data_IF_131421366034
#
_entry.id   IF_131421366034
#
_cell.length_a   1.000
_cell.length_b   1.000
_cell.length_c   1.000
_cell.angle_alpha   90.00
_cell.angle_beta   90.00
_cell.angle_gamma   90.00
#
_symmetry.space_group_name_H-M   'P 1'
#
loop_
_entity.id
_entity.type
_entity.pdbx_description
1 polymer ?
#
# COMPACT_ATOMS: atom_id res chain seq x y z
N UNK A 1 -12.23 8.60 -0.04
CA UNK A 1 -11.96 7.51 0.42
C UNK A 1 -12.39 6.30 0.75
N UNK A 2 -12.54 5.25 -0.14
CA UNK A 2 -12.94 4.00 -0.29
C UNK A 2 -13.43 3.20 1.13
N UNK A 3 -13.73 3.40 2.26
CA UNK A 3 -14.02 2.69 3.01
C UNK A 3 -14.67 1.10 2.89
N UNK A 4 -14.47 -0.19 2.72
CA UNK A 4 -14.41 -1.13 2.91
C UNK A 4 -15.09 -2.04 3.87
N UNK A 5 -16.35 -2.77 3.79
CA UNK A 5 -17.32 -2.84 4.86
C UNK A 5 -17.33 -4.30 4.65
N UNK A 6 -17.17 -5.29 6.38
CA UNK A 6 -17.15 -6.54 6.01
C UNK A 6 -18.63 -7.38 6.48
N UNK A 7 -19.59 -8.25 6.56
CA UNK A 7 -20.21 -8.71 6.66
C UNK A 7 -20.14 -9.39 7.82
N UNK A 8 -20.27 -9.27 8.73
CA UNK A 8 -20.11 -9.69 10.52
C UNK A 8 -20.63 -10.87 10.85
N UNK A 9 -21.50 -11.86 9.61
CA UNK A 9 -22.16 -12.51 9.64
C UNK A 9 -22.25 -13.76 8.38
N UNK A 10 -21.52 -12.65 7.44
CA UNK A 10 -20.95 -14.09 6.72
C UNK A 10 -19.46 -14.24 5.72
N UNK A 11 -19.54 -12.74 6.44
CA UNK A 11 -17.53 -12.81 5.87
C UNK A 11 -17.55 -11.69 4.53
N UNK A 12 -18.50 -11.47 3.86
CA UNK A 12 -18.12 -11.10 2.59
C UNK A 12 -17.47 -9.66 2.62
N UNK A 13 -16.80 -9.10 1.62
CA UNK A 13 -16.41 -7.64 1.39
C UNK A 13 -16.96 -7.00 0.54
N UNK A 14 -17.21 -5.53 0.60
CA UNK A 14 -18.01 -4.79 -0.29
C UNK A 14 -17.72 -3.16 -0.13
N UNK A 15 -17.34 -2.57 -1.12
CA UNK A 15 -17.56 -0.90 -0.95
C UNK A 15 -18.58 -0.54 -0.57
N UNK A 16 -19.80 -0.54 -0.68
CA UNK A 16 -20.81 -0.40 -0.64
C UNK A 16 -21.41 -1.42 0.95
N UNK A 17 -22.03 -0.50 2.04
CA UNK A 17 -22.74 -1.13 3.33
C UNK A 17 -23.54 -1.32 2.66
N UNK A 18 -24.56 -1.15 2.05
CA UNK A 18 -26.38 -1.66 1.44
C UNK A 18 -25.83 -3.15 0.37
N UNK A 19 -24.78 -3.35 -0.03
CA UNK A 19 -24.41 -5.20 -0.81
C UNK A 19 -24.02 -5.82 0.27
N UNK A 20 -24.22 -5.34 2.03
CA UNK A 20 -23.80 -6.55 3.16
C UNK A 20 -25.06 -6.33 3.95
N UNK A 21 -25.43 -7.75 4.52
CA UNK A 21 -26.63 -8.06 5.23
C UNK A 21 -26.55 -7.38 6.71
N UNK A 22 -24.66 -7.16 7.92
CA UNK A 22 -24.80 -6.66 8.89
C UNK A 22 -23.11 -5.89 8.16
N UNK A 23 -22.87 -4.88 7.69
CA UNK A 23 -21.74 -4.46 7.50
C UNK A 23 -21.65 -3.95 8.30
N UNK A 24 -19.87 -4.03 8.99
CA UNK A 24 -18.92 -3.76 9.90
C UNK A 24 -17.62 -2.65 9.15
N UNK A 25 -17.17 -1.77 9.13
CA UNK A 25 -16.05 -1.12 9.17
C UNK A 25 -14.82 -1.64 8.85
N UNK A 26 -14.26 -2.14 7.61
CA UNK A 26 -13.04 -2.97 7.60
C UNK A 26 -12.01 -2.00 8.16
N UNK A 27 -11.60 -2.01 9.61
CA UNK A 27 -10.40 -1.31 9.39
C UNK A 27 -8.88 -2.04 9.52
N UNK A 28 -8.96 -3.02 8.41
CA UNK A 28 -7.72 -3.34 8.22
C UNK A 28 -7.16 -3.11 6.66
N UNK A 29 -6.70 -1.79 6.91
CA UNK A 29 -5.69 -1.76 5.44
C UNK A 29 -4.28 -1.94 6.22
N UNK A 30 -3.80 -3.10 5.56
CA UNK A 30 -2.65 -3.56 5.15
C UNK A 30 -1.49 -2.19 5.42
N UNK A 31 -0.97 -1.95 6.17
CA UNK A 31 0.07 -1.09 6.58
C UNK A 31 1.34 -1.07 6.17
N UNK A 32 2.08 -0.95 5.56
CA UNK A 32 3.50 -0.81 5.03
C UNK A 32 4.01 -0.09 6.73
N UNK A 33 4.95 -0.95 7.05
CA UNK A 33 5.45 -0.13 8.07
C UNK A 33 7.22 0.41 7.61
N UNK A 34 7.42 0.66 6.32
CA UNK A 34 8.44 0.94 5.85
C UNK A 34 7.91 2.49 5.34
N UNK A 35 6.77 2.42 4.85
CA UNK A 35 6.10 3.80 4.11
C UNK A 35 4.88 4.08 4.76
N UNK A 36 4.58 3.46 5.91
CA UNK A 36 3.33 4.23 6.13
C UNK A 36 1.96 4.17 5.43
N UNK A 37 1.89 3.56 3.92
CA UNK A 37 1.12 3.45 3.39
C UNK A 37 0.45 2.24 3.85
N UNK A 38 -1.47 2.78 3.69
CA UNK A 38 -2.18 1.58 4.03
C UNK A 38 -2.89 1.41 2.67
N UNK A 39 -3.41 0.00 2.33
CA UNK A 39 -4.12 -0.64 1.05
C UNK A 39 -4.64 -1.54 1.78
N UNK A 40 -5.93 -1.77 1.23
CA UNK A 40 -7.27 -2.80 1.62
C UNK A 40 -6.76 -3.83 0.83
N UNK A 41 -5.91 -3.97 -0.20
CA UNK A 41 -5.09 -5.48 -0.80
C UNK A 41 -3.79 -5.23 -0.47
N UNK A 42 -3.09 -6.23 -0.15
CA UNK A 42 -1.79 -6.18 0.06
C UNK A 42 -1.03 -6.21 -1.06
N UNK A 43 -1.22 -6.55 -2.07
CA UNK A 43 -1.03 -6.40 -3.54
C UNK A 43 -0.32 -4.94 -4.01
N UNK A 44 -1.50 -4.03 -3.45
CA UNK A 44 -1.49 -2.68 -4.05
C UNK A 44 -0.72 -2.12 -2.69
N UNK A 45 -0.12 -2.58 -1.45
CA UNK A 45 0.12 -1.61 -0.45
C UNK A 45 1.17 -0.37 -0.79
N UNK A 46 2.17 -0.94 -1.29
CA UNK A 46 3.85 -0.48 -2.62
C UNK A 46 3.28 0.27 -3.43
N UNK A 47 2.72 -0.04 -4.31
CA UNK A 47 1.89 0.58 -5.65
C UNK A 47 2.04 2.01 -5.63
N UNK A 48 2.09 2.87 -4.84
CA UNK A 48 2.55 4.42 -4.96
C UNK A 48 3.25 4.92 -4.56
N UNK A 49 4.33 3.56 -4.23
CA UNK A 49 6.40 3.56 -3.74
C UNK A 49 6.61 3.77 -5.08
N UNK A 50 6.10 2.68 -5.81
CA UNK A 50 6.45 2.34 -7.21
C UNK A 50 6.73 3.81 -8.28
N UNK A 51 5.92 4.59 -7.83
CA UNK A 51 5.83 5.64 -8.69
C UNK A 51 6.55 7.04 -7.89
N UNK A 52 6.80 6.79 -7.32
CA UNK A 52 7.86 7.31 -6.40
C UNK A 52 8.93 7.14 -6.43
N UNK A 53 9.75 6.05 -7.09
CA UNK A 53 10.71 5.79 -7.04
C UNK A 53 11.81 7.07 -7.67
N UNK A 54 12.90 7.44 -7.13
CA UNK A 54 13.66 8.47 -8.33
C UNK A 54 15.52 7.87 -7.97
N UNK A 55 15.67 6.93 -7.65
CA UNK A 55 17.20 6.30 -7.56
C UNK A 55 17.36 5.19 -7.39
N UNK A 56 18.83 5.31 -7.89
CA UNK A 56 19.28 3.48 -8.35
C UNK A 56 20.21 3.61 -7.71
N UNK A 57 20.97 3.15 -7.03
CA UNK A 57 22.61 2.30 -6.63
C UNK A 57 23.33 1.69 -8.16
N UNK A 58 24.47 2.69 -8.35
CA UNK A 58 25.21 2.72 -9.43
C UNK A 58 25.87 1.42 -9.10
N UNK A 59 26.14 0.84 -7.78
CA UNK A 59 27.59 -0.61 -7.65
C UNK A 59 26.12 -1.72 -7.90
N UNK A 60 25.08 -1.71 -7.13
CA UNK A 60 24.15 -2.63 -6.94
C UNK A 60 22.64 -2.83 -7.89
N UNK A 61 22.17 -1.46 -8.79
CA UNK A 61 20.94 -1.47 -8.76
C UNK A 61 19.80 -1.21 -8.56
N UNK A 62 19.98 -1.37 -6.54
CA UNK A 62 19.01 -1.36 -5.88
C UNK A 62 18.08 0.48 -5.81
N UNK A 63 16.82 -0.26 -6.23
CA UNK A 63 16.42 1.52 -6.30
C UNK A 63 15.10 1.83 -4.89
N UNK A 64 15.43 2.86 -5.14
CA UNK A 64 15.06 3.58 -3.96
C UNK A 64 14.01 4.55 -3.98
N UNK A 65 13.13 5.18 -3.16
CA UNK A 65 12.10 6.50 -3.12
C UNK A 65 13.15 7.93 -2.60
N UNK A 66 14.47 7.34 -1.69
CA UNK A 66 15.01 8.66 -0.83
C UNK A 66 16.34 7.76 -1.05
N UNK A 67 17.19 8.58 -1.01
CA UNK A 67 19.05 8.50 -1.94
C UNK A 67 19.76 7.92 -0.19
N UNK A 68 19.40 8.38 0.70
CA UNK A 68 19.81 7.87 2.03
C UNK A 68 20.12 5.88 2.28
N UNK A 69 18.81 5.40 1.84
CA UNK A 69 18.33 4.26 2.02
C UNK A 69 19.52 3.33 0.84
N UNK A 70 20.39 4.14 -0.13
CA UNK A 70 21.03 3.47 -1.23
C UNK A 70 23.03 3.80 -0.93
N UNK A 71 23.91 2.76 -0.80
CA UNK A 71 25.18 2.72 -0.92
C UNK A 71 25.89 3.86 -1.75
N UNK A 72 25.15 4.46 -3.10
CA UNK A 72 26.33 5.03 -4.10
C UNK A 72 24.57 5.33 -4.84
N UNK A 73 23.85 6.63 -4.54
CA UNK A 73 22.46 6.68 -4.76
C UNK A 73 22.90 7.77 -6.22
N UNK A 74 21.93 7.58 -7.20
CA UNK A 74 21.83 8.02 -8.63
C UNK A 74 21.11 8.43 -8.64
N UNK A 75 20.06 9.23 -9.27
CA UNK A 75 19.19 10.22 -9.49
C UNK A 75 18.89 9.35 -10.83
N UNK A 76 17.38 8.90 -10.86
CA UNK A 76 16.90 7.98 -12.24
C UNK A 76 15.72 9.53 -12.59
N UNK A 77 16.58 10.29 -13.55
CA UNK A 77 15.70 11.52 -14.50
C UNK A 77 14.30 10.74 -15.38
#
# INVERSE_FOLDING_TARGET
MTNLHTCKTCGKVAKNQGHLCDPVELKKAYTCEDCGASSLDARHICKPRLGKIRYTCNGCGRLSVEADKLCDPKEIL
#
